data_IF_756276069573
#
_entry.id   IF_756276069573
#
_cell.length_a   1.000
_cell.length_b   1.000
_cell.length_c   1.000
_cell.angle_alpha   90.00
_cell.angle_beta   90.00
_cell.angle_gamma   90.00
#
_symmetry.space_group_name_H-M   'P 1'
#
loop_
_entity.id
_entity.type
_entity.pdbx_description
1 polymer ?
#
# COMPACT_ATOMS: atom_id res chain seq x y z
N UNK A 1 -67.64 -34.00 30.59
CA UNK A 1 -67.08 -33.16 29.56
C UNK A 1 -65.63 -33.44 29.32
N UNK A 2 -65.25 -34.79 29.07
CA UNK A 2 -63.89 -35.06 28.83
C UNK A 2 -62.88 -34.77 29.65
N UNK A 3 -62.42 -35.66 30.18
CA UNK A 3 -61.13 -36.59 29.93
C UNK A 3 -59.98 -36.81 30.26
N UNK A 4 -59.87 -37.46 31.69
CA UNK A 4 -59.03 -38.91 31.49
C UNK A 4 -57.83 -38.47 30.41
N UNK A 5 -56.45 -39.37 31.42
CA UNK A 5 -55.99 -39.90 32.23
C UNK A 5 -54.40 -40.34 32.57
N UNK A 6 -54.09 -40.32 32.92
CA UNK A 6 -52.80 -41.30 33.58
C UNK A 6 -52.07 -40.85 32.48
N UNK A 7 -50.14 -41.44 33.23
CA UNK A 7 -50.36 -41.80 34.13
C UNK A 7 -48.69 -42.45 34.24
N UNK A 8 -47.82 -41.80 34.86
CA UNK A 8 -46.65 -42.96 35.28
C UNK A 8 -45.21 -43.19 34.27
N UNK A 9 -44.30 -42.63 34.67
CA UNK A 9 -42.98 -43.60 34.46
C UNK A 9 -41.96 -43.81 33.04
N UNK A 10 -41.07 -43.57 32.94
CA UNK A 10 -39.84 -44.03 33.17
C UNK A 10 -38.48 -43.19 32.43
N UNK A 11 -37.48 -43.44 33.60
CA UNK A 11 -36.11 -43.32 32.71
C UNK A 11 -35.74 -43.33 31.56
N UNK A 12 -34.49 -42.29 31.31
CA UNK A 12 -33.29 -42.81 30.62
C UNK A 12 -33.14 -43.22 29.08
N UNK A 13 -32.45 -41.96 28.31
CA UNK A 13 -32.11 -41.92 27.08
C UNK A 13 -31.29 -41.01 27.08
N UNK A 14 -29.65 -40.60 26.93
CA UNK A 14 -28.95 -41.64 26.30
C UNK A 14 -28.40 -40.49 25.35
N UNK A 15 -27.38 -39.88 24.86
CA UNK A 15 -26.12 -39.27 24.20
C UNK A 15 -26.89 -38.17 23.06
N UNK A 16 -26.18 -36.95 22.80
CA UNK A 16 -26.40 -36.41 21.74
C UNK A 16 -27.12 -35.08 21.77
N UNK A 17 -26.23 -33.92 22.29
CA UNK A 17 -26.79 -32.17 21.88
C UNK A 17 -25.10 -31.65 21.62
N UNK A 18 -24.20 -32.14 20.95
CA UNK A 18 -23.56 -31.55 20.06
C UNK A 18 -24.15 -30.23 19.27
N UNK A 19 -24.85 -29.49 20.08
CA UNK A 19 -25.53 -28.32 19.07
C UNK A 19 -24.13 -27.85 18.36
N UNK A 20 -24.32 -27.72 16.72
CA UNK A 20 -23.66 -26.85 16.37
C UNK A 20 -22.98 -26.04 16.36
N UNK A 21 -21.74 -25.71 16.50
CA UNK A 21 -21.50 -23.96 17.26
C UNK A 21 -21.52 -22.94 15.57
N UNK A 22 -22.22 -22.87 15.06
CA UNK A 22 -22.41 -22.13 14.34
C UNK A 22 -23.30 -21.16 14.24
N UNK A 23 -23.28 -20.66 15.82
CA UNK A 23 -24.60 -19.73 15.56
C UNK A 23 -23.91 -18.91 17.13
N UNK A 24 -22.93 -18.57 17.23
CA UNK A 24 -22.49 -18.24 18.86
C UNK A 24 -23.02 -16.34 18.64
N UNK A 25 -24.10 -15.79 19.71
CA UNK A 25 -23.82 -14.15 20.12
C UNK A 25 -22.98 -13.92 21.20
N UNK A 26 -22.44 -12.83 20.85
CA UNK A 26 -21.37 -12.16 21.56
C UNK A 26 -21.88 -11.90 22.77
N UNK A 27 -22.92 -12.40 23.61
CA UNK A 27 -23.28 -12.90 24.82
C UNK A 27 -22.76 -14.23 25.52
N UNK A 28 -22.29 -15.04 24.48
CA UNK A 28 -21.80 -16.12 25.00
C UNK A 28 -20.67 -16.88 25.95
N UNK A 29 -19.67 -15.28 25.51
CA UNK A 29 -18.55 -15.27 26.11
C UNK A 29 -18.16 -15.22 27.47
N UNK A 30 -19.51 -14.68 27.96
CA UNK A 30 -19.55 -14.28 29.27
C UNK A 30 -19.55 -15.77 30.59
N UNK A 31 -19.39 -16.78 29.54
CA UNK A 31 -20.25 -18.14 30.73
C UNK A 31 -18.57 -18.78 30.53
N UNK A 32 -18.40 -19.09 31.89
CA UNK A 32 -16.88 -19.43 32.26
C UNK A 32 -15.97 -20.63 31.91
N UNK A 33 -16.84 -21.32 30.96
CA UNK A 33 -16.62 -22.71 30.63
C UNK A 33 -15.52 -22.66 29.73
N UNK A 34 -15.32 -22.34 28.47
CA UNK A 34 -14.49 -22.52 27.50
C UNK A 34 -13.35 -22.02 27.19
N UNK A 35 -12.65 -22.68 27.01
CA UNK A 35 -11.12 -22.53 26.54
C UNK A 35 -11.14 -21.92 25.06
N UNK A 36 -9.61 -21.10 25.22
CA UNK A 36 -9.38 -20.60 23.32
C UNK A 36 -9.61 -21.46 22.36
N UNK A 37 -9.24 -22.88 22.43
CA UNK A 37 -9.00 -23.83 21.78
C UNK A 37 -10.80 -24.33 21.25
N UNK A 38 -11.56 -24.38 21.98
CA UNK A 38 -12.93 -24.96 22.32
C UNK A 38 -13.64 -23.37 21.44
N UNK A 39 -13.15 -22.36 21.13
CA UNK A 39 -13.60 -21.10 20.76
C UNK A 39 -13.10 -21.43 18.99
N UNK A 40 -11.99 -21.70 18.96
CA UNK A 40 -11.49 -21.60 17.77
C UNK A 40 -11.50 -22.86 17.11
N UNK A 41 -12.23 -24.13 17.57
CA UNK A 41 -12.48 -25.14 17.13
C UNK A 41 -14.02 -24.89 16.65
N UNK A 42 -14.44 -23.66 16.51
CA UNK A 42 -15.84 -23.38 15.94
C UNK A 42 -15.55 -22.81 14.90
N UNK A 43 -14.79 -22.40 14.45
CA UNK A 43 -14.56 -21.49 13.34
C UNK A 43 -13.74 -22.63 11.99
N UNK A 44 -14.79 -22.20 10.75
CA UNK A 44 -14.30 -22.74 9.60
C UNK A 44 -13.45 -22.17 8.84
N UNK A 45 -12.08 -22.61 9.23
CA UNK A 45 -11.08 -22.27 8.73
C UNK A 45 -10.72 -22.55 6.96
N UNK A 46 -11.66 -23.38 7.04
CA UNK A 46 -11.34 -23.85 5.54
C UNK A 46 -12.12 -23.24 4.11
N UNK A 47 -12.92 -22.43 4.26
CA UNK A 47 -13.91 -21.82 3.19
C UNK A 47 -13.53 -20.62 2.66
N UNK A 48 -13.31 -20.62 1.31
CA UNK A 48 -12.48 -19.85 0.82
C UNK A 48 -13.80 -18.66 0.84
N UNK A 49 -13.54 -17.34 1.11
CA UNK A 49 -14.18 -16.08 1.69
C UNK A 49 -15.26 -15.72 0.86
N UNK A 50 -16.07 -16.07 0.34
CA UNK A 50 -17.26 -15.42 0.20
C UNK A 50 -18.44 -14.64 0.91
N UNK A 51 -18.33 -15.29 1.97
CA UNK A 51 -19.65 -14.29 3.12
C UNK A 51 -19.00 -13.84 4.22
N UNK A 52 -18.66 -12.58 3.88
CA UNK A 52 -17.74 -11.34 5.44
C UNK A 52 -18.86 -11.45 6.66
N UNK A 53 -20.48 -11.89 5.96
CA UNK A 53 -21.40 -11.70 7.56
C UNK A 53 -20.48 -12.99 8.59
N UNK A 54 -20.39 -14.26 7.76
CA UNK A 54 -20.16 -15.19 9.21
C UNK A 54 -18.91 -14.81 9.06
N UNK A 55 -17.62 -14.29 8.54
CA UNK A 55 -16.05 -14.17 8.95
C UNK A 55 -16.20 -12.54 9.94
N UNK A 56 -17.29 -11.81 9.87
CA UNK A 56 -17.14 -10.82 10.51
C UNK A 56 -17.85 -11.39 12.37
N UNK A 57 -19.03 -12.44 12.42
CA UNK A 57 -19.19 -13.08 13.61
C UNK A 57 -18.45 -13.71 13.99
N UNK A 58 -17.71 -14.17 13.78
CA UNK A 58 -16.44 -15.29 14.32
C UNK A 58 -15.43 -14.02 14.74
N UNK A 59 -14.89 -13.19 14.32
CA UNK A 59 -14.00 -12.27 14.32
C UNK A 59 -14.43 -11.11 15.30
N UNK A 60 -16.27 -11.08 15.74
CA UNK A 60 -16.65 -10.29 16.87
C UNK A 60 -16.72 -11.36 18.24
N UNK A 61 -17.20 -12.89 17.96
CA UNK A 61 -16.84 -13.68 19.28
C UNK A 61 -15.24 -13.51 19.01
N UNK A 62 -14.43 -13.83 18.73
CA UNK A 62 -12.81 -14.55 19.41
C UNK A 62 -12.67 -12.53 19.64
N UNK A 63 -12.57 -11.30 19.23
CA UNK A 63 -12.64 -10.42 19.66
C UNK A 63 -13.10 -9.77 21.31
N UNK A 64 -14.27 -10.27 21.40
CA UNK A 64 -15.11 -10.40 22.65
C UNK A 64 -14.72 -11.29 24.11
N UNK A 65 -13.92 -12.71 23.30
CA UNK A 65 -12.91 -13.40 24.22
C UNK A 65 -11.93 -12.83 24.91
N UNK A 66 -11.02 -12.44 23.51
CA UNK A 66 -9.34 -11.20 24.21
C UNK A 66 -10.10 -10.84 25.41
N UNK A 67 -10.65 -9.48 24.51
CA UNK A 67 -10.71 -8.11 25.11
C UNK A 67 -11.09 -8.59 26.53
N UNK A 68 -11.98 -9.51 26.60
CA UNK A 68 -12.67 -10.09 28.04
C UNK A 68 -11.32 -10.77 28.64
N UNK A 69 -10.78 -11.48 28.56
CA UNK A 69 -9.35 -12.39 28.69
C UNK A 69 -8.33 -11.30 29.48
N UNK A 70 -8.26 -10.35 28.51
CA UNK A 70 -7.32 -8.82 28.93
C UNK A 70 -7.92 -8.00 30.46
N UNK A 71 -9.08 -8.13 30.27
CA UNK A 71 -9.91 -7.05 31.57
C UNK A 71 -9.92 -7.64 32.60
N UNK A 72 -9.83 -9.17 32.76
CA UNK A 72 -9.82 -10.37 33.80
C UNK A 72 -7.85 -9.75 34.07
N UNK A 73 -7.60 -9.17 33.84
CA UNK A 73 -5.82 -9.42 34.56
C UNK A 73 -5.56 -11.03 34.85
N UNK A 74 -6.01 -11.77 34.21
CA UNK A 74 -5.69 -12.93 34.38
C UNK A 74 -4.62 -13.82 32.92
N UNK A 75 -3.21 -13.67 33.80
CA UNK A 75 -2.13 -14.11 33.32
C UNK A 75 -2.38 -15.73 32.53
N UNK A 76 -3.47 -15.40 31.41
CA UNK A 76 -3.69 -16.30 30.88
C UNK A 76 -2.87 -16.29 29.22
N UNK A 77 -1.53 -16.84 29.71
CA UNK A 77 -0.21 -16.71 28.34
C UNK A 77 -0.74 -17.76 27.43
N UNK A 78 -1.96 -16.64 26.32
CA UNK A 78 -2.19 -17.78 25.17
C UNK A 78 -1.21 -18.47 24.58
N UNK A 79 -1.35 -19.60 24.71
CA UNK A 79 -0.22 -20.39 24.13
C UNK A 79 0.23 -20.03 22.57
N UNK A 80 1.65 -20.14 22.36
CA UNK A 80 1.72 -19.91 20.74
C UNK A 80 1.46 -20.38 20.02
N UNK A 81 0.83 -21.34 19.98
CA UNK A 81 -0.06 -22.31 19.54
C UNK A 81 -1.73 -21.61 18.74
N UNK A 82 -2.37 -21.62 19.78
CA UNK A 82 -3.46 -20.72 19.64
C UNK A 82 -3.00 -19.51 19.32
N UNK A 83 -2.59 -18.64 19.09
CA UNK A 83 -1.48 -17.13 19.28
C UNK A 83 -1.54 -17.55 17.63
N UNK A 84 -0.58 -18.03 17.30
CA UNK A 84 -0.18 -18.82 15.64
C UNK A 84 -1.69 -19.03 14.73
N UNK A 85 -2.44 -20.06 15.42
CA UNK A 85 -3.79 -20.12 14.78
C UNK A 85 -4.88 -18.58 14.35
N UNK A 86 -4.88 -18.11 15.36
CA UNK A 86 -5.63 -16.97 15.28
C UNK A 86 -4.65 -16.04 14.62
N UNK A 87 -3.24 -15.68 14.50
CA UNK A 87 -3.01 -14.71 13.51
C UNK A 87 -2.83 -15.50 11.99
N UNK A 88 -3.03 -16.57 11.86
CA UNK A 88 -3.25 -17.33 10.33
C UNK A 88 -4.83 -17.21 9.56
N UNK A 89 -5.67 -17.54 11.16
CA UNK A 89 -6.90 -16.87 10.36
C UNK A 89 -7.24 -15.50 10.12
N UNK A 90 -6.70 -14.52 10.71
CA UNK A 90 -6.67 -13.19 10.76
C UNK A 90 -5.86 -12.46 9.54
N UNK A 91 -5.21 -13.26 9.33
CA UNK A 91 -4.03 -12.81 8.24
C UNK A 91 -4.99 -13.24 6.54
N UNK A 92 -5.71 -14.23 6.92
CA UNK A 92 -6.44 -14.48 5.85
C UNK A 92 -7.89 -13.92 5.54
N UNK A 93 -8.59 -13.72 6.48
CA UNK A 93 -9.95 -13.05 6.47
C UNK A 93 -9.51 -11.14 6.19
N UNK A 94 -8.24 -10.54 6.17
CA UNK A 94 -7.91 -9.11 6.19
C UNK A 94 -7.26 -8.84 4.97
N UNK A 95 -6.67 -9.71 3.93
CA UNK A 95 -7.10 -9.48 2.99
C UNK A 95 -7.45 -8.71 2.53
N UNK A 96 -7.46 -7.65 1.54
CA UNK A 96 -8.31 -6.77 1.01
C UNK A 96 -8.57 -7.25 -0.43
N UNK A 97 -10.35 -7.18 -0.50
CA UNK A 97 -11.25 -7.63 -1.93
C UNK A 97 -10.93 -7.19 -3.07
N UNK A 98 -10.84 -7.97 -3.89
CA UNK A 98 -10.92 -7.27 -5.22
C UNK A 98 -11.77 -6.51 -5.63
N UNK A 99 -12.97 -6.80 -5.29
CA UNK A 99 -14.02 -5.58 -5.06
C UNK A 99 -13.44 -3.87 -5.13
N UNK A 100 -12.75 -3.55 -3.91
CA UNK A 100 -12.19 -2.48 -4.18
C UNK A 100 -11.68 -2.31 -5.51
N UNK A 101 -10.38 -2.82 -5.83
CA UNK A 101 -10.12 -2.54 -7.83
C UNK A 101 -10.77 -2.56 -8.20
N UNK A 102 -11.98 -3.22 -9.01
CA UNK A 102 -12.88 -3.09 -9.67
C UNK A 102 -14.02 -1.88 -9.76
N UNK A 103 -14.16 -1.53 -8.20
CA UNK A 103 -15.50 -0.69 -7.92
C UNK A 103 -14.74 0.84 -7.67
N UNK A 104 -13.80 0.98 -7.74
CA UNK A 104 -12.98 2.18 -7.59
C UNK A 104 -13.72 3.28 -8.33
N UNK A 105 -14.24 3.76 -9.74
CA UNK A 105 -14.98 4.75 -10.17
C UNK A 105 -16.17 5.17 -9.79
N UNK A 106 -16.83 3.69 -8.86
CA UNK A 106 -18.38 4.01 -8.77
C UNK A 106 -18.53 4.33 -7.18
N UNK A 107 -17.53 3.98 -6.31
CA UNK A 107 -17.57 4.50 -5.01
C UNK A 107 -16.81 5.91 -4.80
N UNK A 108 -16.14 6.28 -5.71
CA UNK A 108 -15.72 7.58 -5.88
C UNK A 108 -16.38 9.40 -6.57
N UNK A 109 -17.90 8.38 -7.16
CA UNK A 109 -18.94 9.02 -7.57
C UNK A 109 -18.48 10.03 -8.72
N UNK A 110 -17.79 9.46 -9.51
CA UNK A 110 -17.04 9.52 -11.32
C UNK A 110 -17.44 8.98 -11.87
N UNK A 111 -18.49 7.76 -11.82
CA UNK A 111 -18.79 6.75 -12.64
C UNK A 111 -20.20 7.36 -13.39
N UNK A 112 -20.48 7.49 -13.79
CA UNK A 112 -22.12 8.28 -14.68
C UNK A 112 -22.14 9.41 -15.46
N UNK A 113 -21.35 10.28 -16.64
CA UNK A 113 -22.28 11.05 -17.21
C UNK A 113 -21.82 10.83 -18.58
N UNK A 114 -23.02 9.99 -19.33
CA UNK A 114 -23.44 10.78 -20.26
C UNK A 114 -24.79 9.50 -20.95
N UNK A 115 -25.79 10.52 -21.14
CA UNK A 115 -27.26 10.24 -22.79
C UNK A 115 -27.70 8.85 -22.66
N UNK A 116 -28.64 9.51 -22.49
CA UNK A 116 -30.39 8.28 -23.11
C UNK A 116 -31.58 8.12 -22.53
N UNK A 117 -31.60 8.97 -22.25
CA UNK A 117 -33.40 8.85 -21.58
C UNK A 117 -34.61 7.58 -22.43
N UNK A 118 -34.95 6.84 -21.81
CA UNK A 118 -36.30 5.44 -21.90
C UNK A 118 -35.78 3.96 -21.76
N UNK A 119 -34.46 3.78 -21.30
CA UNK A 119 -34.12 2.44 -21.24
C UNK A 119 -33.70 2.38 -19.57
N UNK A 120 -33.95 3.89 -18.44
CA UNK A 120 -33.45 3.65 -17.21
C UNK A 120 -34.01 3.09 -16.48
N UNK A 121 -35.27 2.75 -16.47
CA UNK A 121 -35.92 2.28 -14.96
C UNK A 121 -35.55 1.22 -14.49
N UNK A 122 -35.53 0.14 -15.63
CA UNK A 122 -35.40 -1.11 -14.68
C UNK A 122 -33.63 -1.54 -14.51
N UNK A 123 -32.64 -0.87 -15.54
CA UNK A 123 -31.34 -0.58 -14.98
C UNK A 123 -30.70 0.20 -14.25
N UNK A 124 -31.79 1.30 -13.68
CA UNK A 124 -31.26 1.73 -12.33
C UNK A 124 -31.35 0.93 -10.82
N UNK A 125 -32.66 0.53 -11.32
CA UNK A 125 -32.87 -0.54 -10.08
C UNK A 125 -31.97 -1.76 -9.61
N UNK A 126 -31.65 -2.24 -10.87
CA UNK A 126 -30.84 -3.71 -10.70
C UNK A 126 -28.85 -3.23 -10.54
N UNK A 127 -28.80 -1.63 -11.15
CA UNK A 127 -27.31 -1.14 -10.04
C UNK A 127 -27.87 -0.27 -8.97
N UNK A 128 -28.86 -0.14 -8.47
CA UNK A 128 -29.13 0.48 -7.11
C UNK A 128 -28.89 -0.40 -6.01
N UNK A 129 -29.64 -1.65 -6.65
CA UNK A 129 -29.65 -3.11 -5.77
C UNK A 129 -27.96 -3.54 -5.46
N UNK A 130 -27.27 -3.48 -6.98
CA UNK A 130 -25.93 -4.70 -6.81
C UNK A 130 -24.99 -3.42 -6.00
N UNK A 131 -25.47 -1.61 -6.29
CA UNK A 131 -24.78 -0.27 -5.04
C UNK A 131 -25.35 -0.66 -3.51
N UNK A 132 -26.11 -1.05 -3.78
CA UNK A 132 -26.61 -1.10 -2.27
C UNK A 132 -26.16 -2.42 -1.71
N UNK A 133 -25.56 -3.71 -2.12
CA UNK A 133 -25.18 -4.98 -1.64
C UNK A 133 -23.85 -4.48 -1.54
N UNK A 134 -23.18 -3.64 -2.94
CA UNK A 134 -21.68 -3.76 -2.59
C UNK A 134 -21.47 -2.51 -1.19
N UNK A 135 -22.08 -1.58 -1.16
CA UNK A 135 -22.32 -0.82 0.19
C UNK A 135 -22.16 -1.37 1.40
N UNK A 136 -22.97 -2.67 1.34
CA UNK A 136 -23.12 -3.65 2.51
C UNK A 136 -21.72 -4.66 2.79
N UNK A 137 -21.01 -5.17 1.67
CA UNK A 137 -20.10 -5.51 2.04
C UNK A 137 -18.61 -5.08 1.70
N UNK A 138 -19.03 -3.72 1.26
CA UNK A 138 -17.56 -2.61 2.01
C UNK A 138 -17.81 -2.74 3.31
N UNK A 139 -19.04 -2.11 3.97
CA UNK A 139 -19.14 -1.56 5.47
C UNK A 139 -18.74 -2.89 6.09
N UNK A 140 -19.20 -4.35 6.03
CA UNK A 140 -19.00 -5.61 6.74
C UNK A 140 -17.35 -5.58 6.70
N UNK A 141 -16.75 -5.58 5.64
CA UNK A 141 -14.99 -5.31 5.26
C UNK A 141 -14.45 -4.89 6.02
N UNK A 142 -15.33 -3.06 6.37
CA UNK A 142 -14.62 -2.04 6.82
C UNK A 142 -14.69 -2.65 8.59
N UNK A 143 -15.94 -3.38 9.49
CA UNK A 143 -15.55 -3.93 10.27
C UNK A 143 -14.93 -4.77 10.73
N UNK A 144 -15.03 -6.06 10.48
CA UNK A 144 -13.97 -6.76 9.98
C UNK A 144 -12.61 -7.07 9.91
N UNK A 145 -12.21 -5.73 9.54
CA UNK A 145 -10.56 -5.57 9.76
C UNK A 145 -10.14 -4.95 10.53
N UNK A 146 -11.47 -4.19 11.28
CA UNK A 146 -11.19 -3.55 12.23
C UNK A 146 -11.19 -4.18 13.55
N UNK A 147 -11.59 -4.98 13.63
CA UNK A 147 -11.41 -6.16 15.31
C UNK A 147 -10.90 -7.33 14.35
N UNK A 148 -10.41 -8.01 13.29
CA UNK A 148 -8.89 -8.60 12.96
C UNK A 148 -8.17 -7.88 13.20
N UNK A 149 -7.69 -6.64 13.14
CA UNK A 149 -6.78 -5.90 13.60
C UNK A 149 -6.54 -5.83 15.04
N UNK A 150 -7.80 -5.54 16.34
CA UNK A 150 -8.06 -5.55 17.58
C UNK A 150 -7.12 -6.39 18.12
N UNK A 151 -7.77 -7.79 17.36
CA UNK A 151 -7.25 -9.40 17.78
C UNK A 151 -6.02 -9.73 17.51
N UNK A 152 -5.29 -9.54 16.24
CA UNK A 152 -3.93 -9.03 16.50
C UNK A 152 -3.37 -7.82 17.26
N UNK A 153 -3.97 -7.47 18.34
CA UNK A 153 -3.35 -6.55 19.28
C UNK A 153 -2.74 -7.23 20.46
N UNK A 154 -3.94 -8.39 20.74
CA UNK A 154 -3.21 -9.10 21.75
C UNK A 154 -2.67 -10.00 21.33
N UNK A 155 -2.63 -10.70 20.13
CA UNK A 155 -1.30 -12.22 20.04
C UNK A 155 -0.34 -11.93 19.38
N UNK A 156 0.10 -10.72 18.35
CA UNK A 156 1.14 -10.60 17.44
C UNK A 156 2.27 -11.13 18.62
N UNK A 157 2.57 -10.74 19.83
CA UNK A 157 3.92 -10.80 20.33
C UNK A 157 4.17 -12.27 20.72
N UNK A 158 3.11 -12.98 20.34
CA UNK A 158 3.10 -14.39 21.08
C UNK A 158 3.12 -15.59 20.12
N UNK A 159 3.67 -15.75 18.89
CA UNK A 159 3.67 -15.75 17.22
C UNK A 159 5.09 -16.09 16.92
N UNK A 160 5.43 -17.02 16.20
CA UNK A 160 6.71 -16.95 15.72
C UNK A 160 7.47 -16.32 14.47
N UNK A 161 8.43 -16.56 14.06
CA UNK A 161 8.90 -15.21 12.78
C UNK A 161 7.97 -15.30 12.01
N UNK A 162 7.72 -16.74 11.40
CA UNK A 162 7.40 -17.03 10.28
C UNK A 162 5.89 -15.71 10.17
N UNK A 163 5.00 -16.26 11.18
CA UNK A 163 3.52 -16.11 11.58
C UNK A 163 3.53 -14.75 11.90
N UNK A 164 4.78 -13.83 12.23
CA UNK A 164 4.73 -12.48 12.29
C UNK A 164 5.37 -11.69 10.88
N UNK A 165 5.52 -12.76 10.22
CA UNK A 165 5.54 -11.59 8.66
C UNK A 165 4.71 -11.40 7.99
N UNK A 166 3.53 -12.31 8.21
CA UNK A 166 2.30 -12.65 7.59
C UNK A 166 1.91 -11.77 8.29
N UNK A 167 1.78 -11.89 9.35
CA UNK A 167 0.86 -10.55 10.15
C UNK A 167 0.90 -8.91 10.08
N UNK A 168 2.51 -8.78 10.27
CA UNK A 168 2.96 -7.24 9.69
C UNK A 168 2.57 -7.25 8.23
N UNK A 169 2.57 -8.10 7.53
CA UNK A 169 2.38 -7.82 6.25
C UNK A 169 0.90 -7.46 5.87
N UNK A 170 -0.16 -7.87 6.59
CA UNK A 170 -1.07 -7.92 6.44
C UNK A 170 -1.48 -6.54 7.22
N UNK A 171 -1.16 -6.20 8.42
CA UNK A 171 -1.49 -5.01 9.24
C UNK A 171 -0.37 -4.19 8.01
N UNK A 172 0.34 -3.80 7.28
CA UNK A 172 0.80 -2.77 6.43
C UNK A 172 -0.36 -2.19 5.45
N UNK A 173 -1.11 -3.40 4.93
CA UNK A 173 -1.96 -3.16 3.89
C UNK A 173 -3.12 -2.59 4.31
N UNK A 174 -3.01 -1.63 5.55
CA UNK A 174 -3.86 -0.46 6.36
C UNK A 174 -2.99 0.35 6.78
N UNK A 175 -2.06 0.61 6.07
CA UNK A 175 -1.26 1.68 6.47
C UNK A 175 -1.87 3.06 5.28
N UNK A 176 -1.97 3.18 4.40
CA UNK A 176 -2.28 4.24 3.57
C UNK A 176 -3.83 4.79 3.56
N UNK A 177 -4.10 6.08 3.89
CA UNK A 177 -5.06 6.61 4.27
C UNK A 177 -5.61 6.48 2.54
N UNK A 178 -5.02 6.40 1.43
CA UNK A 178 -5.58 6.72 -0.07
C UNK A 178 -5.89 5.31 -0.23
N UNK A 179 -5.92 4.13 0.66
CA UNK A 179 -6.64 2.90 0.16
C UNK A 179 -7.81 3.03 -0.28
N UNK A 180 -9.11 2.18 -0.69
CA UNK A 180 -10.24 2.54 -1.03
C UNK A 180 -10.70 1.39 0.91
N UNK A 181 -10.07 0.47 1.00
CA UNK A 181 -10.40 -0.35 2.28
C UNK A 181 -9.89 0.09 3.23
N UNK A 182 -9.03 1.67 3.53
CA UNK A 182 -8.51 1.64 4.33
C UNK A 182 -9.50 2.83 5.36
N UNK A 183 -10.22 2.75 6.39
CA UNK A 183 -10.70 3.97 7.14
C UNK A 183 -9.30 4.07 8.22
N UNK A 184 -10.24 5.63 8.77
CA UNK A 184 -9.09 6.19 9.58
C UNK A 184 -9.03 5.40 11.31
N UNK A 185 -10.11 4.59 11.47
CA UNK A 185 -9.87 3.47 12.33
C UNK A 185 -9.08 2.41 12.46
N UNK A 186 -9.05 1.47 11.16
CA UNK A 186 -8.20 0.60 10.93
C UNK A 186 -6.89 1.30 10.69
N UNK A 187 -6.57 2.15 9.55
CA UNK A 187 -5.80 2.98 9.99
C UNK A 187 -4.62 2.70 10.97
N UNK A 188 -5.77 3.43 12.49
CA UNK A 188 -5.00 4.18 13.61
C UNK A 188 -4.56 2.90 14.66
N UNK A 189 -5.29 1.80 14.34
CA UNK A 189 -5.49 0.41 14.77
C UNK A 189 -3.99 -0.03 14.32
N UNK A 190 -3.46 0.17 12.62
CA UNK A 190 -2.43 -0.76 12.04
C UNK A 190 -1.49 0.12 12.57
N UNK A 191 -1.50 1.53 12.49
CA UNK A 191 0.20 2.04 13.15
C UNK A 191 0.27 2.10 14.47
N UNK A 192 -0.50 1.69 15.20
CA UNK A 192 -0.65 1.21 16.37
C UNK A 192 0.20 -0.04 16.82
N UNK A 193 -0.47 -0.69 15.94
CA UNK A 193 -0.16 -2.00 16.07
C UNK A 193 1.26 -2.69 15.45
N UNK A 194 1.70 -2.04 14.49
CA UNK A 194 3.06 -1.88 13.69
C UNK A 194 4.14 -1.11 14.93
N UNK A 195 3.75 -0.19 15.72
CA UNK A 195 4.38 0.58 16.76
C UNK A 195 4.94 -0.16 17.96
N UNK A 196 3.67 -1.03 18.16
CA UNK A 196 3.98 -2.10 19.43
C UNK A 196 5.23 -3.28 19.14
N UNK A 197 5.15 -3.51 17.60
CA UNK A 197 5.55 -4.58 16.83
C UNK A 197 7.16 -4.22 17.06
N UNK A 198 7.24 -2.79 16.55
CA UNK A 198 8.54 -2.12 16.36
C UNK A 198 9.10 -1.68 17.73
N UNK A 199 8.51 -1.42 18.27
CA UNK A 199 9.20 -1.31 19.60
C UNK A 199 9.36 -2.13 21.04
N UNK A 200 8.81 -3.30 20.78
CA UNK A 200 9.12 -4.79 21.57
C UNK A 200 9.98 -5.45 20.86
N UNK A 201 10.46 -5.78 19.92
CA UNK A 201 11.40 -6.57 19.28
C UNK A 201 12.61 -6.03 19.46
N UNK A 202 13.65 -6.45 19.61
CA UNK A 202 14.70 -6.47 19.69
C UNK A 202 15.42 -5.81 17.83
N UNK A 203 16.52 -5.01 17.85
CA UNK A 203 16.99 -4.55 16.26
C UNK A 203 17.23 -6.21 15.90
N UNK A 204 17.72 -7.06 16.23
CA UNK A 204 18.39 -7.99 15.27
C UNK A 204 17.03 -9.17 14.72
N UNK A 205 16.02 -9.37 15.57
CA UNK A 205 14.75 -10.05 15.64
C UNK A 205 14.00 -8.99 14.01
N UNK A 206 13.59 -7.71 14.44
CA UNK A 206 13.53 -6.86 13.31
C UNK A 206 14.15 -6.90 11.83
N UNK A 207 15.46 -6.96 12.40
CA UNK A 207 16.35 -6.87 10.63
C UNK A 207 15.44 -8.60 10.27
N UNK A 208 15.73 -9.43 10.87
CA UNK A 208 15.42 -10.88 10.14
C UNK A 208 13.73 -10.84 9.88
N UNK A 209 13.17 -10.35 10.48
CA UNK A 209 11.52 -9.87 10.08
C UNK A 209 11.32 -9.39 8.98
N UNK A 210 12.08 -8.18 8.83
CA UNK A 210 12.45 -7.47 7.61
C UNK A 210 13.31 -8.52 6.08
N UNK A 211 13.72 -8.59 6.48
CA UNK A 211 14.46 -10.17 5.69
C UNK A 211 13.31 -10.86 4.99
N UNK A 212 12.67 -11.29 6.24
CA UNK A 212 11.71 -12.41 5.75
C UNK A 212 10.80 -12.01 5.15
N UNK A 213 10.40 -11.04 5.18
CA UNK A 213 9.01 -10.26 4.78
C UNK A 213 9.70 -10.15 3.09
N UNK A 214 10.41 -9.45 2.65
CA UNK A 214 11.04 -9.01 1.52
C UNK A 214 11.52 -10.09 0.61
N UNK A 215 11.80 -11.51 1.49
CA UNK A 215 11.88 -12.74 0.82
C UNK A 215 11.15 -13.53 0.58
N UNK A 216 10.00 -13.56 1.59
CA UNK A 216 8.98 -14.56 1.20
C UNK A 216 7.89 -14.40 1.17
N UNK A 217 7.56 -12.75 1.35
CA UNK A 217 5.87 -11.89 0.92
C UNK A 217 6.37 -11.19 0.03
N UNK A 218 7.33 -10.18 0.07
CA UNK A 218 7.65 -9.32 -1.65
C UNK A 218 8.02 -9.84 -2.85
N UNK A 219 9.18 -10.43 -2.75
CA UNK A 219 9.98 -11.03 -3.84
C UNK A 219 9.12 -12.01 -4.84
N UNK A 220 8.27 -12.81 -4.20
CA UNK A 220 7.10 -13.86 -4.95
C UNK A 220 6.13 -13.11 -5.52
N UNK A 221 5.24 -12.20 -4.64
CA UNK A 221 4.33 -11.26 -4.91
C UNK A 221 4.25 -10.62 -6.33
N UNK A 222 6.17 -10.39 -6.94
CA UNK A 222 7.06 -9.82 -7.93
C UNK A 222 7.21 -10.86 -8.43
N UNK A 223 7.30 -12.07 -8.61
CA UNK A 223 8.22 -12.68 -9.67
C UNK A 223 7.76 -12.76 -11.06
N UNK A 224 6.32 -12.71 -11.33
CA UNK A 224 6.22 -12.79 -12.22
C UNK A 224 6.43 -11.66 -13.08
N UNK A 225 6.51 -10.17 -12.30
CA UNK A 225 6.64 -9.29 -13.71
C UNK A 225 7.85 -9.26 -13.96
N UNK A 226 8.17 -9.38 -14.96
CA UNK A 226 9.46 -9.38 -16.20
C UNK A 226 9.49 -7.71 -16.30
N UNK A 227 10.62 -7.53 -15.94
CA UNK A 227 11.30 -6.01 -16.06
C UNK A 227 12.17 -6.58 -17.04
N UNK A 228 12.65 -5.86 -18.50
CA UNK A 228 13.49 -5.87 -19.10
C UNK A 228 14.36 -4.88 -19.09
N UNK A 229 14.18 -4.11 -18.29
CA UNK A 229 15.42 -3.16 -17.77
C UNK A 229 16.50 -3.62 -16.40
N UNK A 230 16.23 -4.54 -15.62
CA UNK A 230 16.96 -5.42 -15.28
C UNK A 230 17.62 -6.68 -15.35
N UNK A 231 18.81 -7.22 -14.86
CA UNK A 231 19.37 -8.34 -14.38
C UNK A 231 19.06 -9.11 -13.42
N UNK A 232 18.71 -10.52 -13.67
CA UNK A 232 18.83 -11.33 -12.21
C UNK A 232 18.82 -10.56 -11.11
N UNK A 233 19.44 -10.27 -10.65
CA UNK A 233 20.62 -9.19 -9.56
C UNK A 233 19.95 -8.16 -9.23
N UNK A 234 19.18 -8.10 -10.00
CA UNK A 234 18.44 -6.12 -10.10
C UNK A 234 19.44 -4.91 -10.17
N UNK A 235 20.68 -5.45 -11.16
CA UNK A 235 21.82 -4.37 -11.50
C UNK A 235 20.77 -4.09 -12.85
N UNK A 236 21.76 -2.87 -13.39
CA UNK A 236 21.22 -2.38 -15.03
C UNK A 236 22.13 -3.41 -15.56
N UNK A 237 21.34 -3.83 -16.54
CA UNK A 237 22.29 -4.62 -17.84
C UNK A 237 23.12 -3.93 -18.31
N UNK A 238 24.10 -4.10 -18.15
CA UNK A 238 25.02 -3.78 -19.04
C UNK A 238 26.45 -4.17 -18.95
N UNK A 239 27.52 -4.15 -19.85
CA UNK A 239 28.47 -3.80 -19.51
C UNK A 239 29.67 -2.59 -20.67
N UNK A 240 30.77 -2.42 -20.11
CA UNK A 240 30.78 -1.53 -19.16
C UNK A 240 31.51 0.11 -19.49
N UNK A 241 31.72 0.82 -18.22
CA UNK A 241 33.06 1.04 -17.56
C UNK A 241 32.68 2.04 -16.33
N UNK A 242 34.50 2.10 -15.81
CA UNK A 242 34.24 2.10 -14.70
C UNK A 242 33.96 3.89 -13.96
N UNK A 243 34.29 4.13 -12.75
CA UNK A 243 34.07 5.37 -11.62
C UNK A 243 34.90 5.32 -10.47
N UNK A 244 35.58 6.23 -10.34
CA UNK A 244 36.73 6.37 -9.47
C UNK A 244 35.92 6.79 -7.96
N UNK A 245 36.49 6.05 -6.76
CA UNK A 245 35.64 7.33 -5.91
C UNK A 245 36.38 8.09 -5.49
N UNK A 246 35.82 8.98 -4.90
CA UNK A 246 35.55 10.53 -4.41
C UNK A 246 35.68 10.45 -2.77
N UNK A 247 36.51 10.20 -2.19
CA UNK A 247 36.58 10.12 -1.04
C UNK A 247 35.34 11.28 -0.60
N UNK A 248 34.30 10.94 0.52
CA UNK A 248 33.48 12.17 1.48
C UNK A 248 33.63 11.96 2.56
N UNK A 249 33.85 13.06 3.36
CA UNK A 249 34.41 12.76 4.65
C UNK A 249 33.25 13.26 5.14
N UNK A 250 33.05 12.35 6.78
CA UNK A 250 32.72 12.30 8.17
C UNK A 250 31.32 12.87 7.92
N UNK A 251 30.57 12.65 7.97
CA UNK A 251 29.30 12.85 8.70
C UNK A 251 28.49 11.83 9.22
N UNK A 252 29.24 11.10 10.13
CA UNK A 252 28.51 9.64 10.90
C UNK A 252 28.24 10.21 12.32
N UNK A 253 28.16 11.36 13.28
CA UNK A 253 28.36 11.99 14.12
C UNK A 253 27.00 11.99 14.57
N UNK A 254 25.74 12.42 13.56
CA UNK A 254 24.45 13.11 13.60
C UNK A 254 23.66 12.02 14.39
N UNK A 255 23.76 11.02 13.24
CA UNK A 255 22.24 10.38 13.06
C UNK A 255 22.54 8.96 12.79
N UNK A 256 23.23 7.83 14.63
CA UNK A 256 23.71 6.28 13.74
C UNK A 256 22.64 5.41 13.52
N UNK A 257 20.91 6.13 13.55
CA UNK A 257 20.00 4.90 12.67
C UNK A 257 20.04 5.65 11.04
N UNK A 258 20.74 6.01 10.53
CA UNK A 258 20.52 6.49 9.13
C UNK A 258 21.50 5.83 8.96
N UNK A 259 22.88 5.26 9.30
CA UNK A 259 23.69 4.44 9.02
C UNK A 259 23.48 2.83 8.95
N UNK A 260 22.62 2.44 9.65
CA UNK A 260 21.68 1.20 10.00
C UNK A 260 21.05 1.25 9.05
N UNK A 261 20.13 2.06 8.77
CA UNK A 261 18.80 1.42 7.65
C UNK A 261 19.99 1.80 6.31
N UNK A 262 20.68 2.47 6.57
CA UNK A 262 21.28 2.60 5.00
C UNK A 262 21.96 1.11 4.27
N UNK A 263 23.01 0.19 5.68
CA UNK A 263 23.44 -0.89 5.63
C UNK A 263 22.32 -1.61 5.21
N UNK A 264 20.80 -1.45 6.06
CA UNK A 264 20.18 -2.57 5.73
C UNK A 264 19.64 -2.56 4.05
N UNK A 265 19.00 -1.41 3.84
CA UNK A 265 18.79 -1.21 2.51
C UNK A 265 20.04 -1.27 1.26
N UNK A 266 21.51 -1.35 1.53
CA UNK A 266 22.46 -1.99 0.79
C UNK A 266 22.52 -3.40 0.59
N UNK A 267 21.88 -4.08 1.70
CA UNK A 267 22.42 -5.57 1.53
C UNK A 267 20.63 -5.92 1.01
N UNK A 268 19.52 -5.31 0.96
CA UNK A 268 18.19 -5.54 0.55
C UNK A 268 17.76 -4.57 -0.56
N UNK A 269 18.51 -3.75 -1.19
CA UNK A 269 17.83 -3.11 -2.06
C UNK A 269 17.54 -4.03 -3.54
N UNK A 270 18.30 -5.11 -3.95
CA UNK A 270 17.57 -6.32 -5.06
C UNK A 270 16.62 -6.74 -4.95
N UNK A 271 15.80 -6.53 -3.78
CA UNK A 271 14.67 -7.16 -3.44
C UNK A 271 13.53 -6.44 -3.35
N UNK A 272 13.92 -4.78 -3.02
CA UNK A 272 12.96 -3.65 -3.12
C UNK A 272 12.98 -2.76 -4.99
N UNK A 273 13.67 -3.22 -5.47
CA UNK A 273 14.03 -2.18 -6.95
C UNK A 273 12.74 -3.08 -7.73
N UNK A 274 12.73 -3.95 -8.19
CA UNK A 274 12.15 -4.71 -8.82
C UNK A 274 10.35 -4.54 -8.43
N UNK A 275 9.69 -4.75 -7.34
CA UNK A 275 8.53 -4.32 -6.94
C UNK A 275 8.36 -2.06 -7.18
N UNK A 276 9.16 -1.43 -6.93
CA UNK A 276 9.32 -0.34 -7.10
C UNK A 276 9.08 -0.05 -8.60
N UNK A 277 10.23 -0.52 -9.73
CA UNK A 277 10.09 -0.62 -11.04
C UNK A 277 8.81 -1.20 -11.74
N UNK A 278 7.74 -2.47 -10.63
CA UNK A 278 6.66 -2.99 -11.36
C UNK A 278 5.64 -1.92 -10.83
N UNK A 279 5.40 -0.80 -9.91
CA UNK A 279 4.66 -0.21 -9.71
C UNK A 279 4.35 0.73 -10.77
N UNK A 280 5.71 1.30 -10.86
CA UNK A 280 6.53 2.05 -12.23
C UNK A 280 5.87 2.03 -13.54
N UNK A 281 5.95 0.45 -13.75
CA UNK A 281 5.39 0.02 -15.26
C UNK A 281 3.96 0.05 -15.09
N UNK A 282 3.28 -0.66 -14.35
CA UNK A 282 1.45 -0.14 -13.99
C UNK A 282 0.81 0.54 -15.27
N UNK A 283 -0.13 -0.26 -15.47
CA UNK A 283 -1.32 0.11 -16.61
C UNK A 283 -2.12 1.00 -15.30
N UNK A 284 -2.13 1.29 -14.61
CA UNK A 284 -3.22 2.04 -13.26
C UNK A 284 -2.06 3.02 -12.92
N UNK A 285 -2.34 4.52 -13.18
CA UNK A 285 -2.04 5.79 -12.51
C UNK A 285 -1.70 5.66 -11.49
N UNK A 286 -2.42 4.84 -10.66
CA UNK A 286 -2.67 5.18 -9.16
C UNK A 286 -1.28 4.28 -8.86
N UNK A 287 -1.06 3.22 -9.27
CA UNK A 287 0.19 2.46 -8.95
C UNK A 287 1.66 3.12 -9.37
N UNK A 288 1.43 3.90 -10.59
CA UNK A 288 2.58 4.53 -11.05
C UNK A 288 3.13 5.75 -9.91
N UNK A 289 1.78 6.53 -9.47
CA UNK A 289 2.18 7.54 -8.55
C UNK A 289 2.40 6.76 -7.14
N UNK A 290 1.99 6.04 -6.70
CA UNK A 290 2.48 5.06 -5.38
C UNK A 290 3.60 4.71 -6.02
N UNK A 291 4.49 4.05 -6.64
CA UNK A 291 5.84 3.87 -7.14
C UNK A 291 6.88 5.39 -7.47
N UNK A 292 6.06 6.03 -7.75
CA UNK A 292 7.51 7.38 -7.56
C UNK A 292 7.08 7.93 -6.43
N UNK A 293 6.22 7.49 -5.35
CA UNK A 293 6.35 7.74 -3.91
C UNK A 293 7.80 6.94 -3.16
N UNK A 294 7.46 6.08 -3.33
CA UNK A 294 7.90 4.66 -3.11
C UNK A 294 9.67 4.93 -3.28
N UNK A 295 9.83 5.42 -4.60
CA UNK A 295 11.18 5.99 -5.07
C UNK A 295 11.94 6.95 -4.26
N UNK A 296 11.19 7.81 -4.16
CA UNK A 296 11.77 8.70 -3.10
C UNK A 296 12.23 8.03 -1.71
N UNK A 297 11.46 7.37 -1.12
CA UNK A 297 11.64 6.66 0.40
C UNK A 297 12.64 6.20 0.05
N UNK A 298 12.87 5.15 -0.86
CA UNK A 298 14.02 4.70 -1.03
C UNK A 298 15.44 5.18 -1.45
N UNK A 299 15.28 6.16 -2.26
CA UNK A 299 16.40 7.13 -2.57
C UNK A 299 16.50 7.65 -1.61
N UNK A 300 16.05 8.38 -0.53
CA UNK A 300 16.55 8.73 0.90
C UNK A 300 17.72 7.91 1.40
N UNK A 301 16.80 6.29 1.75
CA UNK A 301 17.02 5.82 2.57
C UNK A 301 18.49 4.57 1.79
N UNK A 302 18.53 4.96 0.41
CA UNK A 302 20.03 4.00 -0.32
C UNK A 302 20.83 5.15 -0.56
N UNK A 303 22.08 4.32 -0.01
CA UNK A 303 23.47 4.97 0.10
C UNK A 303 23.85 5.52 -1.97
N UNK A 304 24.59 6.74 -1.79
CA UNK A 304 24.33 7.22 -3.16
C UNK A 304 25.76 6.62 -4.02
N UNK A 305 26.58 5.99 -3.31
CA UNK A 305 27.57 5.06 -4.02
C UNK A 305 26.79 4.04 -4.45
N UNK A 306 25.51 3.13 -4.18
CA UNK A 306 24.82 2.07 -4.31
C UNK A 306 24.40 2.55 -5.73
N UNK A 307 23.60 3.68 -5.97
CA UNK A 307 23.42 4.14 -7.01
C UNK A 307 23.86 4.13 -8.15
N UNK A 308 25.16 5.04 -7.97
CA UNK A 308 26.40 5.19 -8.84
C UNK A 308 27.00 3.99 -9.38
N UNK A 309 27.06 3.08 -8.56
CA UNK A 309 27.85 1.82 -9.19
C UNK A 309 26.89 0.66 -10.40
N UNK A 310 25.54 0.61 -9.24
CA UNK A 310 24.53 -0.23 -9.77
C UNK A 310 24.20 0.38 -11.09
N UNK A 311 24.27 1.83 -11.50
CA UNK A 311 23.20 2.36 -12.60
C UNK A 311 21.40 2.95 -12.59
N UNK A 312 21.50 2.21 -11.10
CA UNK A 312 19.81 2.23 -10.92
C UNK A 312 19.15 3.67 -11.03
N UNK A 313 20.09 4.29 -10.79
CA UNK A 313 19.57 6.03 -10.69
C UNK A 313 18.97 6.26 -12.65
N UNK A 314 20.10 5.77 -13.03
CA UNK A 314 19.12 5.64 -14.94
C UNK A 314 17.86 4.99 -14.95
N UNK A 315 17.73 3.59 -14.43
CA UNK A 315 16.96 3.02 -14.65
C UNK A 315 15.70 3.60 -13.90
N UNK A 316 15.64 4.47 -13.47
CA UNK A 316 14.63 5.21 -12.51
C UNK A 316 14.54 6.38 -12.86
N UNK A 317 15.13 7.11 -13.21
CA UNK A 317 15.06 8.02 -13.98
C UNK A 317 14.99 8.08 -15.90
N UNK A 318 15.24 6.66 -16.27
CA UNK A 318 14.34 6.06 -17.36
C UNK A 318 12.47 5.89 -17.13
N UNK A 319 12.69 4.94 -16.09
CA UNK A 319 11.31 4.74 -16.22
C UNK A 319 10.32 5.95 -15.84
N UNK A 320 10.81 6.89 -15.08
CA UNK A 320 9.74 8.08 -14.79
C UNK A 320 9.68 8.85 -15.73
N UNK A 321 10.71 9.84 -16.40
CA UNK A 321 10.80 10.56 -17.79
C UNK A 321 9.53 10.57 -18.09
N UNK A 322 8.99 9.14 -18.96
CA UNK A 322 7.58 9.41 -19.80
C UNK A 322 6.24 9.75 -18.95
N UNK A 323 6.30 9.69 -17.38
CA UNK A 323 5.11 10.67 -17.07
C UNK A 323 4.70 11.67 -17.16
N UNK A 324 5.81 12.64 -17.69
CA UNK A 324 5.44 13.85 -17.79
C UNK A 324 4.68 13.93 -19.01
N UNK A 325 4.15 13.28 -20.10
CA UNK A 325 3.24 13.07 -21.27
C UNK A 325 2.09 12.47 -20.70
N UNK A 326 1.81 12.08 -19.47
CA UNK A 326 0.55 12.25 -19.33
C UNK A 326 -0.11 13.45 -18.86
N UNK A 327 -0.85 13.91 -20.32
CA UNK A 327 -1.33 15.13 -20.01
C UNK A 327 -3.02 15.31 -20.69
N UNK A 328 -3.53 16.01 -19.99
CA UNK A 328 -5.02 15.96 -20.95
C UNK A 328 -5.38 15.54 -22.24
N UNK A 329 -4.42 15.48 -23.19
CA UNK A 329 -4.96 15.10 -24.54
C UNK A 329 -5.14 13.87 -24.86
N UNK A 330 -4.76 13.03 -23.85
CA UNK A 330 -4.61 11.16 -23.82
C UNK A 330 -5.50 10.59 -22.18
N UNK A 331 -4.81 11.82 -21.58
CA UNK A 331 -5.49 10.92 -19.97
C UNK A 331 -6.01 11.92 -19.62
N UNK A 332 -7.13 11.63 -18.42
CA UNK A 332 -7.94 12.78 -17.86
C UNK A 332 -7.19 13.91 -16.84
N UNK A 333 -7.84 15.13 -16.91
CA UNK A 333 -7.13 15.83 -15.98
C UNK A 333 -7.12 15.97 -14.71
N UNK A 334 -7.77 14.90 -14.25
CA UNK A 334 -7.40 14.86 -12.69
C UNK A 334 -6.68 13.78 -12.50
N UNK A 335 -6.50 12.69 -13.52
CA UNK A 335 -5.13 11.72 -13.34
C UNK A 335 -4.50 11.86 -13.85
N UNK A 336 -4.35 12.70 -14.83
CA UNK A 336 -2.97 13.59 -15.02
C UNK A 336 -2.28 14.41 -13.84
N UNK A 337 -3.05 15.23 -12.95
CA UNK A 337 -2.39 16.08 -12.30
C UNK A 337 -2.24 14.87 -11.08
N UNK A 338 -2.84 14.27 -11.05
CA UNK A 338 -2.35 12.77 -9.36
C UNK A 338 -1.12 12.35 -9.85
N UNK A 339 -0.94 11.95 -11.50
CA UNK A 339 0.49 11.49 -11.46
C UNK A 339 1.79 12.33 -11.40
N UNK A 340 1.24 13.43 -12.45
CA UNK A 340 2.40 14.53 -12.33
C UNK A 340 2.70 15.67 -11.09
N UNK A 341 1.91 15.27 -10.24
CA UNK A 341 2.34 15.90 -8.80
C UNK A 341 3.05 15.23 -7.84
N UNK A 342 3.16 13.77 -8.21
CA UNK A 342 4.23 12.89 -7.86
C UNK A 342 5.32 12.77 -8.44
N UNK A 343 5.61 12.47 -10.08
CA UNK A 343 6.28 12.33 -10.52
C UNK A 343 7.69 13.83 -10.99
N UNK A 344 7.13 15.03 -10.63
CA UNK A 344 7.55 15.80 -10.82
C UNK A 344 8.73 16.13 -9.63
N UNK A 345 8.35 16.07 -8.34
CA UNK A 345 9.27 16.09 -7.52
C UNK A 345 9.76 14.94 -7.21
N UNK A 346 9.78 13.68 -7.32
CA UNK A 346 10.61 12.91 -7.31
C UNK A 346 12.22 12.44 -8.92
N UNK A 347 11.20 13.29 -9.69
CA UNK A 347 12.14 13.27 -10.91
C UNK A 347 13.15 14.56 -10.35
N UNK A 348 13.09 15.47 -9.58
CA UNK A 348 13.69 16.99 -9.30
C UNK A 348 14.62 16.72 -7.99
N UNK A 349 14.16 15.33 -6.72
CA UNK A 349 14.65 15.19 -6.02
C UNK A 349 15.70 13.86 -6.48
N UNK A 350 15.19 13.07 -7.37
CA UNK A 350 16.57 12.00 -7.93
C UNK A 350 17.87 13.11 -8.74
N UNK A 351 17.35 13.46 -9.18
CA UNK A 351 18.43 14.91 -9.67
C UNK A 351 19.60 15.81 -8.20
N UNK A 352 18.65 15.65 -7.45
CA UNK A 352 19.56 16.52 -6.77
C UNK A 352 20.22 15.41 -5.69
N UNK A 353 19.74 14.36 -5.39
CA UNK A 353 20.36 13.57 -4.39
C UNK A 353 21.84 12.23 -5.49
N UNK A 354 21.05 12.45 -6.55
CA UNK A 354 22.80 11.77 -7.73
C UNK A 354 23.70 12.41 -7.59
N UNK A 355 23.62 13.50 -7.81
CA UNK A 355 24.48 14.88 -7.98
C UNK A 355 24.69 15.76 -7.34
N UNK A 356 25.29 15.22 -6.15
CA UNK A 356 25.39 16.25 -4.88
C UNK A 356 26.60 17.61 -5.32
N UNK A 357 26.79 18.21 -5.15
CA UNK A 357 28.19 19.49 -5.30
C UNK A 357 28.28 19.92 -6.00
N UNK A 358 29.38 20.40 -6.45
CA UNK A 358 29.91 21.35 -7.51
C UNK A 358 30.32 20.59 -8.93
N UNK A 359 30.66 18.82 -8.29
CA UNK A 359 31.92 18.59 -9.11
C UNK A 359 30.93 17.68 -10.39
N UNK A 360 29.57 17.33 -9.45
CA UNK A 360 28.63 16.93 -10.83
C UNK A 360 27.94 17.57 -10.76
N UNK A 361 27.51 19.27 -11.01
CA UNK A 361 26.81 20.13 -11.64
C UNK A 361 26.42 19.85 -12.89
N UNK A 362 26.97 19.88 -14.10
CA UNK A 362 26.51 19.36 -15.51
C UNK A 362 25.95 18.27 -15.50
N UNK A 363 26.25 17.21 -14.95
CA UNK A 363 25.40 16.40 -14.61
C UNK A 363 23.74 16.55 -14.53
N UNK A 364 23.91 17.41 -13.25
CA UNK A 364 22.31 17.69 -12.76
C UNK A 364 21.54 18.66 -14.02
N UNK A 365 22.43 19.90 -14.31
CA UNK A 365 22.08 20.22 -15.47
C UNK A 365 21.33 19.88 -16.36
N UNK A 366 21.97 18.50 -17.12
CA UNK A 366 21.68 17.83 -18.00
C UNK A 366 20.37 17.18 -17.68
N UNK A 367 19.92 16.52 -16.36
CA UNK A 367 18.76 15.59 -15.97
C UNK A 367 17.92 17.28 -15.74
N UNK A 368 18.42 18.21 -15.50
CA UNK A 368 17.22 19.49 -15.09
C UNK A 368 16.50 19.94 -16.60
N UNK A 369 17.61 20.07 -17.33
CA UNK A 369 17.47 20.28 -18.75
C UNK A 369 16.43 19.38 -19.69
N UNK A 370 16.37 17.92 -19.31
CA UNK A 370 15.57 16.78 -19.33
C UNK A 370 14.01 17.07 -19.48
N UNK A 371 14.16 17.30 -17.96
CA UNK A 371 12.90 18.14 -17.24
C UNK A 371 12.20 18.89 -17.72
N UNK A 372 13.03 20.21 -17.55
CA UNK A 372 12.01 21.66 -18.51
C UNK A 372 12.38 21.08 -19.80
N UNK A 373 12.58 20.40 -20.90
CA UNK A 373 12.28 19.96 -22.45
C UNK A 373 11.05 19.47 -22.46
N UNK A 374 11.26 18.09 -21.81
CA UNK A 374 10.06 17.34 -22.39
C UNK A 374 9.29 17.11 -21.38
N UNK A 375 9.25 17.90 -19.99
CA UNK A 375 8.25 18.16 -19.19
C UNK A 375 7.32 19.59 -19.47
N UNK A 376 7.69 20.62 -18.84
CA UNK A 376 7.51 21.63 -18.83
C UNK A 376 6.95 22.06 -20.17
N UNK A 377 7.67 22.60 -21.05
CA UNK A 377 7.98 22.83 -22.15
C UNK A 377 6.85 21.83 -23.52
N UNK A 378 7.40 20.76 -23.04
CA UNK A 378 5.88 19.93 -24.17
C UNK A 378 4.93 19.82 -23.49
N UNK A 379 4.81 19.72 -21.82
CA UNK A 379 3.46 20.40 -21.41
C UNK A 379 2.64 21.39 -21.56
N UNK A 380 2.94 22.55 -21.94
CA UNK A 380 2.54 24.18 -22.39
C UNK A 380 2.28 23.86 -23.65
N UNK A 381 3.14 23.02 -24.47
CA UNK A 381 2.67 22.79 -26.26
C UNK A 381 1.34 22.21 -26.52
N UNK A 382 1.11 20.85 -25.47
CA UNK A 382 0.22 20.21 -25.65
C UNK A 382 -0.83 20.26 -24.88
N UNK A 383 -0.58 21.32 -23.82
CA UNK A 383 -2.27 20.97 -22.72
C UNK A 383 -2.40 22.60 -22.03
N UNK A 384 -1.94 24.02 -22.60
CA UNK A 384 -1.34 24.90 -22.30
C UNK A 384 -3.37 25.54 -21.72
N UNK A 385 -3.92 24.88 -22.73
CA UNK A 385 -5.49 25.38 -22.93
C UNK A 385 -6.36 25.00 -21.50
N UNK A 386 -5.50 23.83 -20.50
CA UNK A 386 -5.92 23.02 -19.36
C UNK A 386 -5.49 24.06 -18.30
N UNK A 387 -6.27 25.04 -17.85
CA UNK A 387 -5.89 26.14 -16.99
C UNK A 387 -5.25 24.99 -15.42
N UNK A 388 -5.40 24.47 -15.14
CA UNK A 388 -5.21 23.78 -13.83
C UNK A 388 -3.58 22.99 -14.12
N UNK A 389 -3.78 22.34 -15.25
CA UNK A 389 -2.53 21.87 -15.72
C UNK A 389 -1.15 22.96 -15.98
N UNK A 390 -1.34 23.90 -16.62
CA UNK A 390 -0.65 24.95 -16.69
C UNK A 390 -0.41 26.00 -15.34
N UNK A 391 -1.07 26.16 -14.46
CA UNK A 391 -0.90 26.66 -13.30
C UNK A 391 -0.03 25.80 -12.61
N UNK A 392 -0.09 24.31 -12.78
CA UNK A 392 0.73 23.58 -11.96
C UNK A 392 2.31 23.46 -12.83
N UNK A 393 2.15 23.45 -14.15
CA UNK A 393 3.30 23.05 -15.10
C UNK A 393 4.32 24.45 -14.64
N UNK A 394 3.62 25.65 -14.83
CA UNK A 394 4.26 27.19 -14.15
C UNK A 394 4.88 26.53 -12.72
N UNK A 395 4.16 25.85 -11.50
CA UNK A 395 4.84 25.92 -10.57
C UNK A 395 6.56 25.60 -10.37
N UNK A 396 6.36 24.33 -11.52
CA UNK A 396 7.28 23.24 -11.84
C UNK A 396 8.22 23.79 -12.22
N UNK A 397 8.44 24.94 -13.40
CA UNK A 397 9.14 26.06 -13.70
C UNK A 397 9.95 26.99 -12.99
N UNK A 398 9.02 27.24 -12.17
CA UNK A 398 10.40 28.21 -11.09
C UNK A 398 10.99 27.95 -10.17
N UNK A 399 10.57 25.93 -9.81
CA UNK A 399 11.62 25.00 -9.04
C UNK A 399 12.53 25.08 -10.09
N UNK A 400 12.88 24.45 -11.29
CA UNK A 400 13.68 24.37 -12.43
C UNK A 400 14.66 25.47 -12.63
N UNK A 401 13.81 26.42 -12.71
CA UNK A 401 14.41 27.62 -13.10
C UNK A 401 15.53 27.79 -11.66
N UNK A 402 15.48 27.67 -10.52
CA UNK A 402 15.91 28.23 -9.51
C UNK A 402 17.11 26.75 -9.28
N UNK A 403 16.75 25.40 -10.07
CA UNK A 403 17.88 24.35 -10.06
C UNK A 403 18.43 24.59 -11.36
N UNK A 404 18.07 25.01 -12.30
CA UNK A 404 19.22 25.32 -13.73
C UNK A 404 20.23 27.30 -13.19
N UNK A 405 19.80 28.07 -12.65
CA UNK A 405 20.41 28.98 -12.51
C UNK A 405 20.62 29.72 -13.97
N UNK A 406 22.01 30.62 -14.63
CA UNK A 406 22.13 31.08 -15.32
C UNK A 406 21.99 29.82 -16.59
N UNK A 407 21.72 28.44 -17.14
CA UNK A 407 20.91 27.63 -17.91
C UNK A 407 19.89 27.87 -17.88
N UNK A 408 19.33 28.07 -17.83
CA UNK A 408 17.93 28.57 -17.93
C UNK A 408 17.91 29.69 -19.12
N UNK A 409 18.89 30.15 -19.25
CA UNK A 409 18.92 31.44 -20.65
C UNK A 409 18.58 30.66 -21.89
N UNK A 410 18.96 29.49 -21.93
CA UNK A 410 18.84 28.87 -23.61
C UNK A 410 17.55 28.36 -23.67
N UNK A 411 16.74 28.63 -22.61
CA UNK A 411 15.23 28.21 -22.83
C UNK A 411 14.67 28.93 -22.98
N UNK A 412 14.35 30.29 -22.52
CA UNK A 412 14.24 31.40 -22.99
C UNK A 412 13.20 31.62 -23.87
N UNK A 413 14.32 31.85 -24.97
CA UNK A 413 13.96 31.95 -26.72
C UNK A 413 12.45 30.72 -27.56
N UNK A 414 12.33 29.80 -26.87
CA UNK A 414 11.52 28.82 -26.69
C UNK A 414 10.62 29.25 -25.95
N UNK A 415 10.19 29.34 -24.81
CA UNK A 415 9.33 30.09 -24.29
C UNK A 415 8.65 31.41 -24.95
N UNK A 416 9.41 32.25 -25.56
CA UNK A 416 8.43 33.52 -26.40
C UNK A 416 7.62 33.11 -27.39
N UNK A 417 8.04 31.79 -28.14
CA UNK A 417 7.13 31.39 -29.09
C UNK A 417 6.01 30.95 -28.09
N UNK A 418 5.77 30.31 -27.08
CA UNK A 418 4.74 29.58 -25.89
C UNK A 418 3.61 30.86 -26.05
N UNK A 419 4.28 31.70 -25.41
CA UNK A 419 3.72 32.98 -25.26
C UNK A 419 3.00 33.68 -26.28
N UNK A 420 3.51 33.63 -27.58
CA UNK A 420 2.37 33.94 -28.46
C UNK A 420 1.43 32.94 -29.30
N UNK A 421 1.49 31.76 -29.13
CA UNK A 421 0.40 30.61 -29.22
C UNK A 421 -0.79 31.00 -28.41
N UNK A 422 -0.98 31.27 -27.19
CA UNK A 422 -1.90 31.79 -25.93
C UNK A 422 -2.67 32.75 -26.25
N UNK A 423 -1.97 33.86 -27.57
CA UNK A 423 -2.31 34.86 -27.82
C UNK A 423 -3.35 35.10 -29.41
N UNK A 424 -3.30 33.74 -29.58
CA UNK A 424 -4.36 33.87 -30.67
C UNK A 424 -5.72 32.80 -30.18
N UNK A 425 -5.87 33.07 -29.38
CA UNK A 425 -7.25 32.69 -29.08
C UNK A 425 -7.47 33.68 -27.88
N UNK A 426 -7.65 34.93 -28.48
CA UNK A 426 -8.70 35.92 -28.17
C UNK A 426 -9.91 36.22 -28.48
#
# INVERSE_FOLDING_TARGET
MDSESLGAKASAIGSDSTTPIGNLDPSFVRDRNHTLDEVLDGFDLQETWTDYSKALQDILVLHSFLAWQHEQNVAYEILPEAAARISDYVVKITIPPTLFAEQAPYLTGTGLRYRGLFFYQKLTWDLERKRSSSLKEVAEFHQLSYYALSCLSFTSLQVGEGELASVVTSVAAFTDTNDPWTTTKTHEAACKLIHKIATSLGHARMENLLSTILRDSVKPAFAKTENTRLTQQARRSLHPEQSRTVDTGDDADQKPWKYRISRFITDHWPLLVPPILALIDDSSLKYKAAGCADLVVFLHSCPIDVLERTGLGEIFEHAMMPFLMYLPTLTEEAESLMLLSKAYPALLEMAALRFPGRGKRLLKIKALDRIMRYGVMSGFSHAAEHVRIAEFLTKQLIELIRGLGIDTAKHLKVSSHLTVSSRQIG
#
